data_IF_391704678223
#
_entry.id   IF_391704678223
#
_cell.length_a   1.000
_cell.length_b   1.000
_cell.length_c   1.000
_cell.angle_alpha   90.00
_cell.angle_beta   90.00
_cell.angle_gamma   90.00
#
_symmetry.space_group_name_H-M   'P 1'
#
loop_
_entity.id
_entity.type
_entity.pdbx_description
1 polymer ?
#
# COMPACT_ATOMS: atom_id res chain seq x y z
N UNK A 1 -6.25 7.87 1.96
CA UNK A 1 -6.66 8.42 3.08
C UNK A 1 -7.65 7.38 3.51
N UNK A 2 -8.32 7.30 4.69
CA UNK A 2 -8.83 6.70 5.55
C UNK A 2 -9.76 7.67 6.53
N UNK A 3 -10.79 7.53 6.36
CA UNK A 3 -11.87 7.79 7.15
C UNK A 3 -12.44 6.34 8.27
N UNK A 4 -12.33 6.58 9.57
CA UNK A 4 -12.76 5.82 10.44
C UNK A 4 -13.84 5.75 11.35
N UNK A 5 -14.35 4.62 11.95
CA UNK A 5 -15.86 5.35 12.09
C UNK A 5 -15.52 5.82 13.72
N UNK A 6 -14.25 5.75 14.58
CA UNK A 6 -13.96 6.36 15.77
C UNK A 6 -12.31 6.55 15.97
N UNK A 7 -12.50 7.51 16.39
CA UNK A 7 -10.91 8.03 16.82
C UNK A 7 -10.29 7.01 17.23
N UNK A 8 -9.10 6.65 16.42
CA UNK A 8 -8.62 5.40 16.28
C UNK A 8 -7.44 5.58 18.10
N UNK A 9 -7.63 4.88 18.79
CA UNK A 9 -6.27 4.62 20.14
C UNK A 9 -4.72 4.22 19.47
N UNK A 10 -4.14 4.64 20.51
CA UNK A 10 -2.57 4.05 20.35
C UNK A 10 -2.09 2.59 19.99
N UNK A 11 -2.80 1.78 20.29
CA UNK A 11 -3.03 0.29 19.54
C UNK A 11 -3.37 0.53 18.19
N UNK A 12 -4.38 0.70 17.90
CA UNK A 12 -5.17 0.35 16.23
C UNK A 12 -4.02 1.20 15.21
N UNK A 13 -4.00 2.74 16.17
CA UNK A 13 -3.06 3.11 15.32
C UNK A 13 -1.74 2.82 15.01
N UNK A 14 -0.95 1.81 15.59
CA UNK A 14 0.24 0.72 15.58
C UNK A 14 -0.40 -0.15 14.71
N UNK A 15 -1.23 -1.00 14.72
CA UNK A 15 -1.63 -1.70 14.12
C UNK A 15 -1.99 -1.95 12.45
N UNK A 16 -2.64 -0.28 12.18
CA UNK A 16 -2.57 0.37 11.28
C UNK A 16 -1.69 0.68 10.37
N UNK A 17 -0.45 1.08 11.13
CA UNK A 17 0.59 1.32 10.23
C UNK A 17 1.55 -0.03 10.28
N UNK A 18 1.42 -1.03 11.23
CA UNK A 18 2.15 -2.36 10.64
C UNK A 18 1.52 -2.75 9.56
N UNK A 19 0.36 -2.65 8.66
CA UNK A 19 -0.11 -3.39 7.75
C UNK A 19 0.73 -2.42 6.92
N UNK A 20 0.55 -0.95 6.52
CA UNK A 20 0.96 -0.35 5.46
C UNK A 20 2.54 -0.58 5.69
N UNK A 21 3.25 -1.02 6.57
CA UNK A 21 4.66 -0.38 6.89
C UNK A 21 5.00 -2.23 5.98
N UNK A 22 3.98 -2.96 6.31
CA UNK A 22 4.53 -4.39 6.09
C UNK A 22 4.21 -4.30 4.40
N UNK A 23 3.07 -4.05 3.95
CA UNK A 23 2.51 -3.60 2.69
C UNK A 23 3.54 -3.16 1.54
N UNK A 24 3.82 -2.25 1.89
CA UNK A 24 5.03 -1.11 1.28
C UNK A 24 6.26 -1.84 1.29
N UNK A 25 6.32 -2.18 2.42
CA UNK A 25 7.88 -2.89 2.42
C UNK A 25 8.26 -4.12 1.35
N UNK A 26 7.33 -5.13 1.33
CA UNK A 26 7.28 -6.50 -0.01
C UNK A 26 7.04 -5.49 -1.25
N UNK A 27 6.06 -4.22 -1.15
CA UNK A 27 5.86 -3.45 -2.41
C UNK A 27 7.65 -2.96 -3.06
N UNK A 28 8.63 -2.37 -1.85
CA UNK A 28 10.05 -1.35 -2.26
C UNK A 28 10.90 -3.10 -2.77
N UNK A 29 10.62 -4.42 -2.38
CA UNK A 29 11.31 -5.17 -2.90
C UNK A 29 10.61 -6.17 -4.30
N UNK A 30 9.49 -5.57 -4.90
CA UNK A 30 9.08 -5.63 -6.28
C UNK A 30 8.01 -6.94 -6.10
N UNK A 31 7.52 -7.15 -5.04
CA UNK A 31 6.77 -8.69 -4.77
C UNK A 31 5.15 -8.41 -5.26
N UNK A 32 5.24 -7.16 -5.79
CA UNK A 32 3.57 -6.80 -6.89
C UNK A 32 4.11 -7.00 -7.92
N UNK A 33 4.51 -7.28 -8.59
CA UNK A 33 4.97 -7.24 -10.54
C UNK A 33 3.94 -8.75 -10.92
N UNK A 34 3.36 -8.01 -11.47
CA UNK A 34 2.23 -8.65 -12.53
C UNK A 34 2.99 -9.88 -13.71
N UNK A 35 4.07 -8.96 -13.92
CA UNK A 35 4.79 -9.84 -14.67
C UNK A 35 5.16 -10.91 -14.71
N UNK A 36 5.49 -11.18 -13.51
CA UNK A 36 6.25 -12.65 -12.61
C UNK A 36 5.46 -13.27 -11.96
N UNK A 37 3.96 -13.62 -11.89
CA UNK A 37 2.87 -13.92 -11.04
C UNK A 37 2.57 -15.65 -11.63
N UNK A 38 4.19 -16.23 -11.83
CA UNK A 38 3.99 -17.57 -12.28
C UNK A 38 2.82 -18.69 -11.33
N UNK A 39 2.84 -18.16 -9.99
CA UNK A 39 1.93 -19.63 -9.60
C UNK A 39 0.56 -19.00 -9.46
N UNK A 40 0.08 -17.44 -10.16
CA UNK A 40 -0.95 -17.41 -10.37
C UNK A 40 -1.51 -17.82 -12.06
N UNK A 41 -0.85 -17.83 -12.76
CA UNK A 41 -0.35 -17.84 -13.79
C UNK A 41 -0.80 -19.86 -14.39
N UNK A 42 -0.64 -20.75 -13.10
CA UNK A 42 -0.82 -22.08 -13.45
C UNK A 42 -2.09 -22.33 -13.03
N UNK A 43 -2.85 -21.76 -12.66
CA UNK A 43 -3.61 -21.75 -12.16
C UNK A 43 -4.27 -22.73 -11.25
N UNK A 44 -4.92 -24.14 -11.31
CA UNK A 44 -5.41 -24.46 -10.47
C UNK A 44 -4.65 -26.16 -9.90
N UNK A 45 -3.41 -26.47 -10.69
CA UNK A 45 -2.56 -27.34 -10.76
C UNK A 45 -1.11 -27.15 -10.58
N UNK A 46 -1.34 -26.33 -8.81
CA UNK A 46 0.01 -26.39 -8.31
C UNK A 46 0.81 -27.08 -7.93
N UNK A 47 0.22 -28.31 -7.36
CA UNK A 47 1.29 -29.26 -6.93
C UNK A 47 2.73 -29.71 -7.89
N UNK A 48 3.88 -29.44 -7.27
CA UNK A 48 4.62 -29.44 -7.62
C UNK A 48 5.50 -28.66 -8.94
N UNK A 49 5.21 -27.81 -9.06
CA UNK A 49 5.15 -26.48 -9.95
C UNK A 49 6.61 -26.26 -9.27
N UNK A 50 7.54 -26.40 -10.21
CA UNK A 50 8.70 -25.71 -10.40
C UNK A 50 8.74 -24.55 -10.77
N UNK A 51 9.32 -22.82 -9.81
CA UNK A 51 9.48 -21.81 -10.26
C UNK A 51 10.55 -21.72 -11.49
N UNK A 52 10.20 -21.28 -12.60
CA UNK A 52 11.27 -20.30 -13.35
C UNK A 52 11.93 -19.39 -13.09
N UNK A 53 13.44 -19.58 -12.65
CA UNK A 53 14.31 -18.81 -12.10
C UNK A 53 14.68 -17.84 -13.46
N UNK A 54 14.89 -18.40 -14.48
CA UNK A 54 15.41 -17.81 -15.59
C UNK A 54 14.61 -16.44 -16.14
N UNK A 55 12.82 -17.20 -15.66
CA UNK A 55 11.60 -16.21 -16.32
C UNK A 55 11.77 -15.21 -15.03
N UNK A 56 12.15 -15.28 -13.76
CA UNK A 56 12.11 -14.43 -12.50
C UNK A 56 13.11 -13.22 -12.69
N UNK A 57 14.28 -13.71 -13.25
CA UNK A 57 15.37 -13.07 -13.41
C UNK A 57 15.30 -12.50 -15.24
N UNK A 58 14.86 -12.38 -15.79
CA UNK A 58 14.15 -11.41 -16.94
C UNK A 58 13.23 -10.66 -17.09
N UNK A 59 12.35 -10.64 -16.09
CA UNK A 59 11.13 -9.31 -15.91
C UNK A 59 12.09 -8.40 -15.22
N UNK A 60 11.97 -7.12 -15.43
CA UNK A 60 12.26 -5.70 -14.96
C UNK A 60 11.21 -5.60 -13.41
N UNK A 61 12.12 -5.54 -12.58
CA UNK A 61 11.93 -4.98 -11.16
C UNK A 61 10.23 -3.99 -10.97
N UNK A 62 9.50 -3.91 -10.37
CA UNK A 62 8.24 -3.34 -10.30
C UNK A 62 8.38 -2.71 -8.81
N UNK A 63 9.37 -1.70 -8.10
CA UNK A 63 9.16 -1.18 -7.11
C UNK A 63 8.54 -0.11 -6.68
N UNK A 64 8.06 0.02 -5.45
CA UNK A 64 7.51 1.26 -4.80
C UNK A 64 8.99 1.61 -4.05
N UNK A 65 8.46 2.88 -4.16
CA UNK A 65 10.13 4.07 -3.79
C UNK A 65 9.74 4.66 -2.61
N UNK A 66 8.67 4.98 -1.76
CA UNK A 66 8.65 5.76 -0.92
C UNK A 66 7.37 6.09 0.08
N UNK A 67 7.42 6.34 1.77
CA UNK A 67 5.74 6.04 1.97
C UNK A 67 6.40 7.15 2.98
N UNK A 68 5.62 8.05 3.71
CA UNK A 68 5.90 9.13 4.48
C UNK A 68 4.85 8.27 6.05
N UNK A 69 5.25 9.17 7.18
CA UNK A 69 4.85 8.53 8.42
C UNK A 69 3.16 8.50 8.46
N UNK A 70 2.56 7.97 9.06
CA UNK A 70 0.75 8.11 9.05
C UNK A 70 0.61 9.35 9.62
N UNK A 71 -0.56 10.38 9.17
CA UNK A 71 -0.86 11.52 10.33
C UNK A 71 -2.01 10.98 10.64
N UNK A 72 -2.69 11.59 11.54
CA UNK A 72 -3.90 11.68 11.94
C UNK A 72 -5.18 12.99 12.64
N UNK A 73 -6.00 13.33 12.01
CA UNK A 73 -7.17 14.20 12.59
C UNK A 73 -8.02 13.73 12.75
N UNK A 74 -8.76 13.61 14.34
CA UNK A 74 -10.10 13.27 14.53
C UNK A 74 -10.70 11.94 14.05
N UNK A 75 -11.38 11.19 13.54
CA UNK A 75 -11.53 10.33 12.14
C UNK A 75 -10.33 10.07 11.17
N UNK A 76 -9.91 10.72 10.90
CA UNK A 76 -9.36 10.65 9.86
C UNK A 76 -7.64 10.45 9.76
N UNK A 77 -7.23 9.42 9.44
CA UNK A 77 -6.16 8.78 9.01
C UNK A 77 -5.34 9.26 7.72
N UNK A 78 -4.36 9.52 7.39
CA UNK A 78 -3.46 9.64 6.03
C UNK A 78 -2.14 9.30 6.21
N UNK A 79 -1.71 8.46 4.78
CA UNK A 79 -0.08 8.48 4.11
C UNK A 79 -0.21 8.66 2.74
N UNK A 80 0.84 9.23 2.42
CA UNK A 80 1.46 9.26 1.27
C UNK A 80 2.66 8.58 0.85
N UNK A 81 2.14 7.76 -0.53
CA UNK A 81 2.94 6.81 -1.24
C UNK A 81 3.30 7.11 -2.73
N UNK A 82 4.44 6.73 -2.82
CA UNK A 82 5.19 6.54 -4.26
C UNK A 82 5.14 5.23 -4.68
N UNK A 83 3.92 4.65 -5.38
CA UNK A 83 4.17 3.22 -5.72
C UNK A 83 4.81 3.31 -6.61
N UNK A 84 5.72 3.54 -7.69
CA UNK A 84 7.25 3.92 -8.54
C UNK A 84 6.30 3.17 -9.70
N UNK A 85 7.39 1.82 -9.99
CA UNK A 85 6.19 1.23 -11.13
C UNK A 85 6.09 -0.29 -10.77
N UNK A 86 5.86 -0.19 -9.14
CA UNK A 86 4.51 -1.62 -8.94
C UNK A 86 3.41 -1.48 -9.32
N UNK A 87 3.09 -2.79 -9.28
CA UNK A 87 1.57 -3.04 -10.59
C UNK A 87 0.29 -2.77 -9.82
N UNK A 88 -1.12 -2.48 -9.81
CA UNK A 88 -2.16 -2.43 -9.13
C UNK A 88 -2.74 -3.46 -8.72
N UNK A 89 -1.85 -4.76 -8.54
CA UNK A 89 -2.48 -5.76 -7.79
C UNK A 89 -1.61 -5.20 -6.06
N UNK A 90 -0.94 -4.52 -6.41
CA UNK A 90 -0.30 -4.36 -4.76
C UNK A 90 -1.69 -3.52 -4.26
N UNK A 91 -2.89 -2.49 -4.47
CA UNK A 91 -3.53 -2.03 -4.35
C UNK A 91 -4.78 -2.72 -3.56
N UNK A 92 -4.97 -3.90 -4.40
CA UNK A 92 -6.31 -4.70 -4.28
C UNK A 92 -6.07 -5.70 -3.17
N UNK A 93 -4.63 -6.21 -2.29
CA UNK A 93 -3.87 -6.64 -1.55
C UNK A 93 -4.39 -5.95 -0.26
N UNK A 94 -3.51 -4.59 -0.24
CA UNK A 94 -4.04 -3.48 0.70
C UNK A 94 -5.46 -3.43 0.99
N UNK A 95 -6.49 -3.15 0.19
CA UNK A 95 -7.74 -3.28 0.20
C UNK A 95 -8.52 -4.35 0.91
N UNK A 96 -7.93 -5.35 0.96
CA UNK A 96 -8.13 -7.12 1.33
C UNK A 96 -7.64 -7.19 2.62
N UNK A 97 -6.30 -6.47 2.92
CA UNK A 97 -5.80 -6.62 3.93
C UNK A 97 -7.05 -5.62 5.09
N UNK A 98 -7.33 -3.88 4.63
CA UNK A 98 -7.72 -3.09 5.79
C UNK A 98 -9.17 -3.34 5.85
N UNK A 99 -9.87 -4.41 4.33
CA UNK A 99 -11.40 -4.98 4.60
C UNK A 99 -11.39 -5.96 5.93
N UNK A 100 -10.49 -7.15 5.98
CA UNK A 100 -10.16 -7.55 7.45
C UNK A 100 -9.81 -6.75 8.87
N UNK A 101 -8.90 -5.86 8.54
CA UNK A 101 -8.70 -4.94 9.58
C UNK A 101 -10.20 -4.35 10.08
N UNK A 102 -10.47 -3.92 9.17
CA UNK A 102 -11.47 -2.88 9.66
C UNK A 102 -13.27 -3.84 10.54
N UNK A 103 -12.98 -5.48 10.41
CA UNK A 103 -14.00 -6.23 10.17
C UNK A 103 -13.03 -6.67 12.30
N UNK A 104 -11.98 -6.60 12.17
CA UNK A 104 -11.36 -7.21 13.70
C UNK A 104 -11.03 -6.28 14.67
N UNK A 105 -10.94 -5.01 14.03
CA UNK A 105 -9.88 -3.94 14.65
C UNK A 105 -10.50 -2.21 15.17
N UNK A 106 -10.47 -1.54 14.13
CA UNK A 106 -11.41 -0.51 14.10
C UNK A 106 -11.98 -0.28 12.89
N UNK A 107 -13.15 -0.33 12.34
CA UNK A 107 -13.83 -0.39 11.31
C UNK A 107 -13.63 1.18 10.35
N UNK A 108 -13.62 1.01 9.12
CA UNK A 108 -13.27 1.58 7.86
C UNK A 108 -14.38 1.88 7.59
N UNK A 109 -14.49 3.97 7.59
CA UNK A 109 -15.78 3.81 6.56
C UNK A 109 -15.73 4.15 4.91
N UNK A 110 -14.59 4.79 4.61
CA UNK A 110 -14.18 4.60 3.47
C UNK A 110 -12.49 5.19 3.68
N UNK A 111 -12.36 4.42 2.29
CA UNK A 111 -10.73 4.16 1.08
C UNK A 111 -10.66 5.66 0.58
N UNK A 112 -9.68 6.33 0.56
CA UNK A 112 -9.31 7.32 -0.36
C UNK A 112 -8.02 7.19 -1.20
N UNK A 113 -8.08 7.07 -2.60
CA UNK A 113 -6.38 6.96 -3.38
C UNK A 113 -6.39 8.26 -4.27
N UNK A 114 -5.50 9.14 -3.41
CA UNK A 114 -5.11 9.63 -4.19
C UNK A 114 -5.89 11.02 -4.00
N UNK A 115 -5.98 12.50 -4.36
CA UNK A 115 -6.48 13.20 -4.54
C UNK A 115 -6.34 14.22 -3.37
N UNK A 116 -7.38 15.51 -3.33
CA UNK A 116 -7.35 16.65 -2.27
C UNK A 116 -8.79 16.16 -1.22
N UNK A 117 -7.98 15.49 0.30
CA UNK A 117 -9.58 15.57 0.83
C UNK A 117 -10.03 16.89 1.51
N UNK A 118 -11.24 17.20 1.19
CA UNK A 118 -12.06 18.71 1.09
C UNK A 118 -12.04 18.89 3.14
N UNK A 119 -12.12 17.70 3.74
CA UNK A 119 -12.13 18.00 4.52
C UNK A 119 -11.07 18.23 5.69
N UNK A 120 -9.79 17.64 5.01
CA UNK A 120 -8.31 17.84 5.81
C UNK A 120 -7.57 17.81 4.85
N UNK A 121 -7.25 19.23 3.97
CA UNK A 121 -6.58 20.13 3.21
C UNK A 121 -4.82 19.32 3.45
N UNK A 122 -4.05 19.40 2.50
CA UNK A 122 -2.60 19.27 2.32
C UNK A 122 -1.80 20.31 2.21
N UNK A 123 -1.49 20.72 3.42
CA UNK A 123 -0.40 21.94 3.14
C UNK A 123 0.54 22.16 1.70
N UNK A 124 0.49 23.29 1.18
CA UNK A 124 1.39 23.47 -0.19
C UNK A 124 2.71 22.94 -0.12
N UNK A 125 3.13 23.61 1.06
CA UNK A 125 4.80 23.46 1.39
C UNK A 125 5.12 21.50 1.22
N UNK A 126 4.24 21.01 2.24
CA UNK A 126 4.47 19.82 2.28
C UNK A 126 4.29 19.09 0.94
N UNK A 127 3.48 19.35 -0.45
CA UNK A 127 3.51 19.04 -1.32
C UNK A 127 4.48 19.33 -2.35
N UNK A 128 5.28 20.37 -2.55
CA UNK A 128 6.69 20.80 -3.15
C UNK A 128 7.61 19.38 -2.60
N UNK A 129 7.81 19.08 -1.35
CA UNK A 129 8.68 18.38 -0.47
C UNK A 129 8.43 16.66 -1.28
N UNK A 130 7.48 16.44 -1.57
CA UNK A 130 6.98 14.94 -2.10
C UNK A 130 7.49 15.48 -3.54
N UNK A 131 7.31 16.02 -4.13
CA UNK A 131 7.51 16.41 -5.71
C UNK A 131 8.84 16.51 -6.13
N UNK A 132 9.69 17.46 -5.06
CA UNK A 132 11.21 17.45 -5.34
C UNK A 132 11.86 16.02 -4.52
N UNK A 133 11.69 15.25 -3.63
CA UNK A 133 12.48 13.90 -3.81
C UNK A 133 12.31 12.67 -4.93
N UNK A 134 11.29 13.08 -5.97
CA UNK A 134 11.41 12.35 -6.95
C UNK A 134 12.57 13.02 -8.28
N UNK A 135 13.65 14.17 -8.02
CA UNK A 135 14.22 14.55 -8.60
C UNK A 135 15.73 14.86 -8.52
N UNK A 136 16.19 13.62 -7.75
CA UNK A 136 17.91 13.43 -7.67
C UNK A 136 18.03 11.94 -7.98
#
# INVERSE_FOLDING_TARGET
WLELENMPSPTEKQYLEEVFNSWFYLGKLGAYNAENLQVQDMGVEISYMDYDNAKADSVMMSPMHNMSDFEYLGTWGRCWVDLGTSDLIAIDILINALKQFSKDFLPIKRIIFGGVNKDWSVDARKKSTFYNEETY
#
